data_IF_381196784644
#
_entry.id   IF_381196784644
#
_cell.length_a   1.000
_cell.length_b   1.000
_cell.length_c   1.000
_cell.angle_alpha   90.00
_cell.angle_beta   90.00
_cell.angle_gamma   90.00
#
_symmetry.space_group_name_H-M   'P 1'
#
loop_
_entity.id
_entity.type
_entity.pdbx_description
1 polymer ?
#
# COMPACT_ATOMS: atom_id res chain seq x y z
N UNK A 1 -0.51 -26.16 -17.50
CA UNK A 1 -1.42 -25.11 -16.82
C UNK A 1 -0.76 -24.86 -15.76
N UNK A 2 0.29 -23.74 -15.46
CA UNK A 2 1.23 -23.96 -14.41
C UNK A 2 0.18 -22.99 -13.79
N UNK A 3 -0.41 -23.38 -12.41
CA UNK A 3 -1.41 -22.47 -11.32
C UNK A 3 -0.02 -22.04 -10.48
N UNK A 4 0.46 -20.85 -11.22
CA UNK A 4 1.22 -20.15 -9.80
C UNK A 4 0.63 -19.62 -8.41
N UNK A 5 1.22 -20.65 -8.08
CA UNK A 5 0.85 -20.47 -6.41
C UNK A 5 1.33 -19.04 -6.50
N UNK A 6 -0.02 -18.22 -5.95
CA UNK A 6 0.18 -16.81 -5.53
C UNK A 6 1.01 -17.17 -3.81
N UNK A 7 2.42 -16.45 -4.08
CA UNK A 7 3.50 -16.59 -3.21
C UNK A 7 2.38 -15.97 -1.76
N UNK A 8 2.59 -16.16 -0.51
CA UNK A 8 1.76 -15.26 0.46
C UNK A 8 2.02 -13.85 0.34
N UNK A 9 2.93 -13.48 0.29
CA UNK A 9 3.26 -11.93 0.00
C UNK A 9 2.67 -11.58 -1.29
N UNK A 10 2.57 -12.14 -2.52
CA UNK A 10 1.43 -11.64 -3.19
C UNK A 10 0.13 -11.63 -3.23
N UNK A 11 -0.38 -12.40 -1.92
CA UNK A 11 -1.80 -12.09 -1.47
C UNK A 11 -1.36 -10.71 -0.48
N UNK A 12 -0.81 -10.82 0.15
CA UNK A 12 -0.72 -9.61 1.07
C UNK A 12 -0.63 -8.06 0.39
N UNK A 13 0.40 -8.10 -0.82
CA UNK A 13 0.38 -6.98 -1.92
C UNK A 13 -1.18 -7.27 -2.72
N UNK A 14 -1.84 -7.69 -2.91
CA UNK A 14 -3.04 -7.45 -4.01
C UNK A 14 -4.20 -7.45 -3.07
N UNK A 15 -4.17 -7.46 -1.64
CA UNK A 15 -5.18 -7.28 -0.80
C UNK A 15 -5.05 -5.64 -0.17
N UNK A 16 -3.62 -5.11 -0.42
CA UNK A 16 -3.38 -3.64 0.09
C UNK A 16 -3.70 -2.83 -1.09
N UNK A 17 -3.40 -3.94 -2.21
CA UNK A 17 -4.06 -2.47 -3.60
C UNK A 17 -5.57 -2.58 -3.66
N UNK A 18 -6.29 -3.64 -2.84
CA UNK A 18 -7.39 -4.15 -3.50
C UNK A 18 -8.21 -2.81 -1.61
N UNK A 19 -7.51 -3.14 -0.66
CA UNK A 19 -7.94 -1.95 0.33
C UNK A 19 -7.84 -0.49 -0.21
N UNK A 20 -7.11 0.05 -0.68
CA UNK A 20 -6.87 1.28 -1.72
C UNK A 20 -8.22 1.58 -2.65
N UNK A 21 -7.80 0.44 -3.87
CA UNK A 21 -8.38 0.89 -5.05
C UNK A 21 -10.02 0.72 -4.92
N UNK A 22 -10.14 -0.15 -3.85
CA UNK A 22 -11.88 -0.38 -3.20
C UNK A 22 -12.45 0.46 -2.60
N UNK A 23 -11.77 1.67 -1.35
CA UNK A 23 -11.92 2.14 -0.71
C UNK A 23 -12.59 1.11 0.59
N UNK A 24 -11.73 -0.55 1.04
CA UNK A 24 -11.95 -1.16 1.93
C UNK A 24 -10.63 -1.38 2.57
N UNK A 25 -10.19 -0.86 3.66
CA UNK A 25 -9.37 -0.77 4.58
C UNK A 25 -9.46 -2.39 5.12
N UNK A 26 -10.57 -2.54 5.57
CA UNK A 26 -10.63 -3.62 6.55
C UNK A 26 -9.85 -4.84 5.77
N UNK A 27 -10.19 -4.89 4.14
CA UNK A 27 -10.09 -6.39 3.46
C UNK A 27 -8.25 -6.61 4.05
N UNK A 28 -7.54 -5.65 4.27
CA UNK A 28 -5.93 -5.50 4.81
C UNK A 28 -6.08 -5.94 6.21
N UNK A 29 -6.39 -5.63 6.98
CA UNK A 29 -6.41 -5.27 8.32
C UNK A 29 -5.86 -7.23 9.09
N UNK A 30 -6.46 -7.97 8.44
CA UNK A 30 -5.79 -9.47 9.10
C UNK A 30 -4.56 -9.68 8.51
N UNK A 31 -4.13 -9.13 7.23
CA UNK A 31 -2.79 -9.35 6.55
C UNK A 31 -1.36 -8.47 7.42
N UNK A 32 -2.26 -7.10 8.10
CA UNK A 32 -1.35 -5.85 9.08
C UNK A 32 -1.01 -6.99 10.05
N UNK A 33 -1.90 -7.42 10.25
CA UNK A 33 -1.34 -8.07 11.88
C UNK A 33 -0.53 -9.25 12.16
N UNK A 34 -0.69 -9.99 10.98
CA UNK A 34 0.18 -11.22 10.85
C UNK A 34 1.60 -10.72 10.98
N UNK A 35 2.75 -11.81 11.02
CA UNK A 35 4.01 -11.50 11.64
C UNK A 35 4.93 -11.33 9.88
N UNK A 36 4.39 -11.55 8.59
CA UNK A 36 4.69 -10.89 7.83
C UNK A 36 4.72 -10.21 7.44
N UNK A 37 4.14 -8.80 8.13
CA UNK A 37 3.99 -7.53 7.87
C UNK A 37 4.95 -6.90 8.60
N UNK A 38 5.71 -5.76 8.83
CA UNK A 38 6.50 -4.83 9.38
C UNK A 38 6.04 -3.48 9.08
N UNK A 39 6.17 -2.11 10.14
CA UNK A 39 5.72 -0.77 9.88
C UNK A 39 6.35 -0.16 10.34
N UNK A 40 7.03 1.19 10.05
CA UNK A 40 7.66 2.06 10.53
C UNK A 40 7.53 2.61 11.26
N UNK A 41 5.81 2.63 11.61
CA UNK A 41 4.91 3.19 12.60
C UNK A 41 5.41 2.43 13.89
N UNK A 42 5.25 3.13 15.02
CA UNK A 42 5.33 2.50 16.38
C UNK A 42 4.95 1.39 16.85
N UNK A 43 3.90 1.27 15.85
CA UNK A 43 2.84 -0.27 16.14
C UNK A 43 1.91 -0.22 14.52
N UNK A 44 1.18 -1.72 14.54
CA UNK A 44 0.32 -1.93 13.02
C UNK A 44 -0.96 -1.12 13.31
N UNK A 45 -1.21 -1.08 14.65
CA UNK A 45 -2.78 -0.29 14.73
C UNK A 45 -2.77 1.36 14.33
N UNK A 46 -1.35 1.65 14.54
CA UNK A 46 -1.25 3.43 14.46
C UNK A 46 -1.17 3.70 13.04
N UNK A 47 -0.39 2.50 12.28
CA UNK A 47 -0.42 2.64 10.78
C UNK A 47 -1.70 2.26 10.37
N UNK A 48 -2.27 1.78 10.43
CA UNK A 48 -3.98 1.34 10.03
C UNK A 48 -5.08 2.39 10.10
N UNK A 49 -4.44 3.07 11.40
CA UNK A 49 -5.49 4.19 11.77
C UNK A 49 -5.16 5.13 10.81
N UNK A 50 -3.96 5.90 10.29
CA UNK A 50 -3.06 6.62 9.47
C UNK A 50 -3.86 6.00 8.50
N UNK A 51 -3.51 4.94 7.94
CA UNK A 51 -3.85 4.62 6.52
C UNK A 51 -5.26 4.68 6.40
N UNK A 52 -6.15 4.98 7.01
CA UNK A 52 -7.63 4.45 7.04
C UNK A 52 -7.71 6.36 6.59
N UNK A 53 -7.16 7.00 7.58
CA UNK A 53 -7.35 8.54 7.74
C UNK A 53 -7.16 9.11 6.13
N UNK A 54 -5.82 8.88 5.39
CA UNK A 54 -4.87 8.73 4.59
C UNK A 54 -6.35 8.70 2.88
N UNK A 55 -6.33 7.42 3.61
CA UNK A 55 -7.86 7.07 2.57
C UNK A 55 -9.43 7.65 2.57
N UNK A 56 -9.13 8.00 3.28
CA UNK A 56 -10.46 8.70 3.28
C UNK A 56 -10.23 10.20 2.38
N UNK A 57 -9.44 11.03 3.38
CA UNK A 57 -8.78 12.00 2.43
C UNK A 57 -8.62 11.78 0.90
N UNK A 58 -8.01 10.89 0.23
CA UNK A 58 -7.59 10.81 -0.62
C UNK A 58 -9.08 10.44 -1.32
N UNK A 59 -9.96 9.88 -1.12
CA UNK A 59 -11.00 9.45 -1.74
C UNK A 59 -12.04 10.61 -2.45
N UNK A 60 -12.12 11.57 -0.84
CA UNK A 60 -12.94 12.56 -0.79
C UNK A 60 -12.03 13.78 -1.60
N UNK A 61 -10.73 13.91 -2.10
CA UNK A 61 -10.02 15.00 -2.39
C UNK A 61 -9.70 14.31 -4.34
N UNK A 62 -10.30 12.98 -4.80
CA UNK A 62 -9.94 12.37 -5.89
C UNK A 62 -10.94 12.58 -6.99
N UNK A 63 -10.20 13.37 -7.87
CA UNK A 63 -11.14 12.58 -9.54
C UNK A 63 -11.37 11.53 -10.10
N UNK A 64 -12.57 10.98 -9.78
CA UNK A 64 -13.37 9.51 -10.36
C UNK A 64 -12.33 8.71 -9.57
N UNK A 65 -11.68 7.37 -10.26
CA UNK A 65 -11.50 6.02 -9.55
C UNK A 65 -9.79 6.36 -9.43
N UNK A 66 -9.38 6.03 -8.23
CA UNK A 66 -7.51 5.53 -8.34
C UNK A 66 -7.20 4.66 -9.09
N UNK A 67 -5.98 4.65 -9.56
CA UNK A 67 -4.97 3.92 -10.34
C UNK A 67 -3.68 3.56 -9.83
N UNK A 68 -3.64 2.27 -9.57
CA UNK A 68 -1.86 2.18 -9.04
C UNK A 68 -0.88 2.27 -10.39
N UNK A 69 -0.20 2.76 -9.80
CA UNK A 69 1.26 2.61 -10.65
C UNK A 69 2.41 2.28 -9.42
N UNK A 70 3.40 1.59 -9.92
CA UNK A 70 4.33 1.04 -9.07
C UNK A 70 5.47 1.90 -9.85
N UNK A 71 6.45 2.63 -8.82
CA UNK A 71 7.16 3.02 -9.19
C UNK A 71 8.64 2.65 -8.41
N UNK A 72 10.23 3.41 -8.58
CA UNK A 72 10.71 2.85 -8.40
C UNK A 72 11.67 4.01 -8.46
N UNK A 73 11.60 5.04 -8.14
CA UNK A 73 12.80 6.24 -8.45
C UNK A 73 13.84 6.20 -7.86
N UNK A 74 14.76 7.07 -9.48
CA UNK A 74 16.56 6.94 -9.29
C UNK A 74 16.83 7.30 -8.02
N UNK A 75 16.59 8.20 -6.97
CA UNK A 75 17.19 8.24 -5.70
C UNK A 75 16.22 7.12 -4.53
N UNK A 76 15.39 6.47 -4.88
CA UNK A 76 15.30 4.78 -4.41
C UNK A 76 16.60 4.11 -3.93
N UNK A 77 17.43 4.06 -2.91
CA UNK A 77 18.29 3.30 -2.24
C UNK A 77 18.30 1.84 -1.93
N UNK A 78 17.34 2.39 -0.82
CA UNK A 78 16.54 1.17 0.38
C UNK A 78 15.99 0.33 -0.06
N UNK A 79 15.35 0.44 -1.02
CA UNK A 79 14.63 -0.96 -2.32
C UNK A 79 13.53 -1.28 -2.14
N UNK A 80 13.04 0.42 -1.79
CA UNK A 80 11.55 -0.14 -1.52
C UNK A 80 11.18 0.46 -2.79
N UNK A 81 9.51 -0.42 -3.23
CA UNK A 81 8.91 0.01 -4.05
C UNK A 81 7.97 0.89 -4.02
N UNK A 82 7.46 1.86 -4.59
CA UNK A 82 6.53 3.00 -4.06
C UNK A 82 5.39 2.92 -5.28
N UNK A 83 4.37 2.33 -4.46
CA UNK A 83 3.32 2.49 -4.56
C UNK A 83 2.36 3.24 -4.40
N UNK A 84 1.85 4.14 -6.05
CA UNK A 84 1.47 5.25 -6.08
C UNK A 84 0.07 5.33 -6.28
N UNK A 85 -0.94 5.86 -5.84
CA UNK A 85 -2.32 5.56 -6.34
C UNK A 85 -2.76 7.13 -6.65
N UNK A 86 -2.72 7.42 -7.85
CA UNK A 86 -3.13 8.50 -8.73
C UNK A 86 -4.79 8.77 -8.63
N UNK A 87 -5.41 9.73 -9.14
CA UNK A 87 -6.79 9.84 -9.44
C UNK A 87 -6.10 10.35 -10.75
N UNK A 88 -7.07 10.51 -11.55
CA UNK A 88 -7.32 10.96 -13.29
C UNK A 88 -6.75 12.62 -13.94
N UNK A 89 -6.91 12.96 -12.76
CA UNK A 89 -6.60 14.63 -13.12
C UNK A 89 -5.11 15.03 -12.64
N UNK A 90 -4.85 14.62 -11.32
CA UNK A 90 -3.74 14.87 -10.88
C UNK A 90 -2.61 14.46 -10.90
N UNK A 91 -1.26 15.38 -10.78
CA UNK A 91 -0.27 15.05 -11.45
C UNK A 91 0.80 14.20 -9.81
N UNK A 92 0.15 14.41 -8.86
CA UNK A 92 0.78 13.95 -7.35
C UNK A 92 0.00 12.70 -7.16
N UNK A 93 0.46 11.47 -6.57
CA UNK A 93 -0.23 10.70 -6.05
C UNK A 93 -1.29 10.62 -4.60
N UNK A 94 -2.29 10.59 -4.73
CA UNK A 94 -3.31 11.31 -3.69
C UNK A 94 -3.17 9.73 -2.65
N UNK A 95 -2.43 9.24 -2.53
CA UNK A 95 -1.46 7.57 -1.52
C UNK A 95 -0.57 7.04 -1.94
N UNK A 96 0.28 7.17 -1.02
CA UNK A 96 1.68 6.85 -1.47
C UNK A 96 2.12 5.62 0.13
N UNK A 97 2.33 4.30 -0.44
CA UNK A 97 3.00 3.26 0.26
C UNK A 97 4.02 3.11 -0.06
N UNK A 98 5.38 3.05 0.79
CA UNK A 98 6.81 2.33 0.38
C UNK A 98 6.71 0.68 0.47
N UNK A 99 6.77 0.44 -0.19
CA UNK A 99 6.89 -1.07 -0.04
C UNK A 99 7.86 -2.50 -0.18
N UNK A 100 9.03 -2.89 0.40
CA UNK A 100 9.85 -3.70 0.33
C UNK A 100 9.61 -5.13 0.71
N UNK A 101 10.48 -5.64 0.46
CA UNK A 101 9.99 -7.10 0.29
C UNK A 101 12.14 -7.54 0.87
N UNK A 102 12.03 -7.96 2.27
CA UNK A 102 13.02 -8.64 2.04
C UNK A 102 12.93 -10.04 3.04
N UNK A 103 13.47 -11.20 2.46
CA UNK A 103 13.01 -12.82 2.84
C UNK A 103 11.69 -13.11 2.52
N UNK A 104 10.82 -13.08 3.50
CA UNK A 104 9.66 -13.19 3.87
C UNK A 104 8.70 -12.46 4.46
N UNK A 105 8.94 -11.03 4.61
CA UNK A 105 8.46 -9.98 5.22
C UNK A 105 8.27 -8.75 4.31
N UNK A 106 7.34 -8.18 4.61
CA UNK A 106 6.72 -7.46 3.74
C UNK A 106 6.80 -6.13 4.57
N UNK A 107 7.99 -5.09 4.61
CA UNK A 107 7.95 -3.70 4.90
C UNK A 107 6.88 -2.35 4.20
N UNK A 108 6.09 -1.99 5.38
CA UNK A 108 5.05 -0.79 5.29
C UNK A 108 5.89 0.46 5.25
N UNK A 109 6.06 1.48 4.70
CA UNK A 109 6.32 2.72 5.18
C UNK A 109 5.08 3.87 4.21
N UNK A 110 4.55 4.82 5.33
CA UNK A 110 3.19 5.57 4.99
C UNK A 110 4.13 6.79 5.49
N UNK A 111 3.91 7.82 4.03
CA UNK A 111 3.97 9.64 4.57
C UNK A 111 2.49 10.08 4.19
N UNK A 112 2.35 11.29 4.77
CA UNK A 112 1.22 11.77 4.74
C UNK A 112 1.39 12.52 3.37
N UNK A 113 0.29 12.49 2.61
CA UNK A 113 0.19 13.66 1.45
C UNK A 113 -0.56 15.18 1.66
#
# INVERSE_FOLDING_TARGET
MIIKTKSPLGVIKKSLEIAVLQNKPQVFLDYLLSNTIKTSFPNKLSFYNFFKEELVAAYKTSTGHLHLKIETPKYENEGYSHYCFYDKVQKNSRIYIKVKVLEQILYLDMLPF
#
